data_IF_960876706623
#
_entry.id   IF_960876706623
#
_cell.length_a   1.000
_cell.length_b   1.000
_cell.length_c   1.000
_cell.angle_alpha   90.00
_cell.angle_beta   90.00
_cell.angle_gamma   90.00
#
_symmetry.space_group_name_H-M   'P 1'
#
loop_
_entity.id
_entity.type
_entity.pdbx_description
1 polymer ?
#
# COMPACT_ATOMS: atom_id res chain seq x y z
N UNK A 1 15.74 -8.39 -30.21
CA UNK A 1 14.67 -7.89 -30.80
C UNK A 1 13.21 -9.09 -30.57
N UNK A 2 13.89 -10.53 -31.23
CA UNK A 2 12.62 -11.52 -31.64
C UNK A 2 11.80 -11.65 -30.09
N UNK A 3 12.46 -11.47 -28.95
CA UNK A 3 11.54 -11.68 -28.15
C UNK A 3 10.45 -10.88 -27.86
N UNK A 4 10.37 -9.56 -28.17
CA UNK A 4 9.26 -8.58 -28.07
C UNK A 4 8.43 -8.81 -29.20
N UNK A 5 8.95 -8.96 -30.18
CA UNK A 5 7.68 -9.95 -31.37
C UNK A 5 7.15 -10.59 -31.28
N UNK A 6 7.85 -11.75 -30.47
CA UNK A 6 6.77 -12.64 -29.91
C UNK A 6 5.83 -13.18 -29.19
N UNK A 7 5.78 -11.63 -28.64
CA UNK A 7 4.72 -11.08 -27.37
C UNK A 7 3.55 -11.10 -27.83
N UNK A 8 2.09 -11.12 -26.94
CA UNK A 8 0.98 -11.05 -27.56
C UNK A 8 0.76 -9.22 -27.49
N UNK A 9 -0.17 -8.40 -28.20
CA UNK A 9 -0.39 -7.68 -27.83
C UNK A 9 -0.66 -6.47 -26.61
N UNK A 10 -1.41 -7.18 -26.01
CA UNK A 10 -1.44 -7.23 -24.11
C UNK A 10 0.14 -7.08 -23.77
N UNK A 11 0.62 -7.98 -23.47
CA UNK A 11 2.24 -7.58 -22.98
C UNK A 11 3.12 -6.98 -23.67
N UNK A 12 2.87 -6.65 -25.08
CA UNK A 12 3.51 -5.51 -25.36
C UNK A 12 3.24 -4.20 -24.77
N UNK A 13 1.73 -3.97 -24.72
CA UNK A 13 1.41 -2.52 -24.10
C UNK A 13 1.67 -2.58 -22.62
N UNK A 14 1.77 -3.46 -22.23
CA UNK A 14 2.28 -3.32 -20.77
C UNK A 14 3.95 -3.05 -20.59
N UNK A 15 4.99 -3.90 -21.21
CA UNK A 15 6.11 -3.07 -21.24
C UNK A 15 6.19 -2.02 -21.70
N UNK A 16 5.22 -2.15 -22.74
CA UNK A 16 6.04 -0.85 -23.34
C UNK A 16 5.52 0.78 -22.29
N UNK A 17 4.57 0.12 -21.49
CA UNK A 17 3.95 1.28 -20.16
C UNK A 17 5.05 1.30 -18.94
N UNK A 18 5.42 0.19 -18.89
CA UNK A 18 6.56 0.12 -17.87
C UNK A 18 7.54 1.19 -18.04
N UNK A 19 8.51 0.79 -19.60
CA UNK A 19 9.29 1.55 -20.02
C UNK A 19 8.98 3.12 -20.07
N UNK A 20 7.80 3.39 -20.47
CA UNK A 20 7.48 4.82 -19.99
C UNK A 20 7.55 5.31 -18.99
N UNK A 21 7.04 4.81 -17.99
CA UNK A 21 7.23 4.98 -16.61
C UNK A 21 8.13 4.86 -15.78
N UNK A 22 9.39 3.83 -15.90
CA UNK A 22 10.94 4.32 -16.07
C UNK A 22 11.63 5.17 -16.66
N UNK A 23 11.25 5.38 -17.55
CA UNK A 23 11.83 6.94 -18.04
C UNK A 23 10.93 7.82 -17.52
N UNK A 24 9.83 8.25 -17.48
CA UNK A 24 9.31 9.65 -17.47
C UNK A 24 9.59 10.02 -15.91
N UNK A 25 9.35 8.75 -14.58
CA UNK A 25 9.38 9.06 -13.52
C UNK A 25 10.84 10.10 -13.25
N UNK A 26 11.91 9.24 -13.82
CA UNK A 26 13.32 9.97 -13.31
C UNK A 26 13.05 11.07 -14.11
N UNK A 27 12.92 11.83 -15.32
CA UNK A 27 12.70 13.05 -15.96
C UNK A 27 12.12 13.90 -15.03
N UNK A 28 10.89 13.68 -14.51
CA UNK A 28 10.26 14.39 -13.36
C UNK A 28 10.90 14.39 -12.68
N UNK A 29 11.61 13.94 -11.84
CA UNK A 29 12.11 14.30 -10.66
C UNK A 29 13.65 14.87 -11.42
N UNK A 30 14.17 15.26 -12.00
CA UNK A 30 15.49 15.30 -12.71
C UNK A 30 14.83 16.71 -12.70
N UNK A 31 13.79 16.86 -13.94
CA UNK A 31 13.76 18.71 -13.90
C UNK A 31 13.02 19.21 -12.47
N UNK A 32 12.50 18.56 -11.61
CA UNK A 32 11.48 19.07 -10.94
C UNK A 32 12.36 19.19 -8.91
N UNK A 33 13.61 19.12 -8.73
CA UNK A 33 14.20 18.58 -7.73
C UNK A 33 14.74 19.59 -7.71
N UNK A 34 15.41 20.47 -8.27
CA UNK A 34 15.78 21.95 -8.04
C UNK A 34 15.07 22.68 -7.37
N UNK A 35 13.17 22.64 -7.93
CA UNK A 35 12.37 23.95 -7.34
C UNK A 35 11.61 23.36 -5.93
N UNK A 36 11.53 21.97 -6.01
CA UNK A 36 10.98 21.34 -4.57
C UNK A 36 12.21 21.18 -3.49
N UNK A 37 11.44 20.91 -2.19
CA UNK A 37 11.98 20.34 -0.95
C UNK A 37 12.58 19.06 -1.49
N UNK A 38 13.61 18.67 -1.16
CA UNK A 38 14.21 17.39 -1.23
C UNK A 38 13.24 16.11 -0.46
N UNK A 39 12.40 16.56 0.40
CA UNK A 39 11.70 15.44 0.83
C UNK A 39 10.59 15.02 0.15
N UNK A 40 9.85 16.13 -0.57
CA UNK A 40 9.12 15.76 -1.83
C UNK A 40 9.11 14.20 -2.19
N UNK A 41 10.12 14.49 -2.76
CA UNK A 41 10.42 13.31 -3.84
C UNK A 41 10.67 12.13 -2.80
N UNK A 42 10.92 11.82 -1.72
CA UNK A 42 10.96 10.99 -0.72
C UNK A 42 9.67 10.67 -0.37
N UNK A 43 8.57 11.58 -0.19
CA UNK A 43 7.32 11.09 0.32
C UNK A 43 6.96 10.40 -0.78
N UNK A 44 6.84 11.08 -1.72
CA UNK A 44 6.45 10.94 -3.57
C UNK A 44 6.51 9.04 -3.58
N UNK A 45 7.77 8.72 -3.65
CA UNK A 45 8.11 7.49 -2.98
C UNK A 45 7.35 6.81 -2.32
N UNK A 46 7.03 7.17 -1.29
CA UNK A 46 7.06 6.44 0.45
C UNK A 46 5.29 6.24 -0.68
N UNK A 47 4.42 7.52 -0.46
CA UNK A 47 2.91 7.19 -1.71
C UNK A 47 2.92 6.17 -2.36
N UNK A 48 3.29 6.61 -3.85
CA UNK A 48 3.61 5.25 -4.95
C UNK A 48 3.77 3.94 -4.27
N UNK A 49 4.47 3.78 -2.98
CA UNK A 49 4.83 2.26 -2.47
C UNK A 49 3.84 1.90 -1.83
N UNK A 50 3.14 2.68 -0.66
CA UNK A 50 2.06 2.42 -0.05
C UNK A 50 0.76 2.15 -1.58
N UNK A 51 0.35 2.72 -2.08
CA UNK A 51 -0.65 2.79 -3.27
C UNK A 51 -0.24 1.63 -3.97
N UNK A 52 1.07 1.24 -4.48
CA UNK A 52 1.20 -0.06 -5.14
C UNK A 52 0.79 -1.37 -3.93
N UNK A 53 1.03 -1.41 -2.73
CA UNK A 53 0.64 -2.27 -2.19
C UNK A 53 -0.65 -2.12 -1.46
N UNK A 54 -1.27 -0.91 -1.49
CA UNK A 54 -2.94 -1.17 -1.15
C UNK A 54 -3.89 -2.09 -2.64
N UNK A 55 -3.46 -0.99 -3.38
CA UNK A 55 -4.35 -1.73 -4.91
C UNK A 55 -4.00 -3.42 -5.14
N UNK A 56 -2.51 -3.32 -4.72
CA UNK A 56 -2.10 -4.53 -5.44
C UNK A 56 -2.91 -5.69 -4.23
N UNK A 57 -2.80 -5.56 -3.20
CA UNK A 57 -3.37 -6.66 -1.90
C UNK A 57 -4.83 -6.33 -2.43
N UNK A 58 -5.68 -5.30 -3.05
CA UNK A 58 -6.75 -5.24 -2.99
C UNK A 58 -6.98 -5.78 -4.39
N UNK A 59 -6.74 -6.02 -5.03
CA UNK A 59 -6.84 -6.95 -6.12
C UNK A 59 -6.87 -8.13 -6.56
N UNK A 60 -6.45 -8.76 -5.48
CA UNK A 60 -5.92 -10.30 -4.97
C UNK A 60 -6.53 -10.60 -3.88
N UNK A 61 -7.85 -9.52 -2.68
CA UNK A 61 -7.77 -9.92 -1.44
C UNK A 61 -9.14 -10.72 -1.52
N UNK A 62 -10.19 -10.87 -2.68
CA UNK A 62 -10.91 -11.39 -3.15
C UNK A 62 -10.68 -12.78 -3.05
N UNK A 63 -9.69 -13.23 -4.35
CA UNK A 63 -9.34 -13.90 -4.99
C UNK A 63 -8.41 -15.12 -3.29
N UNK A 64 -8.00 -14.57 -2.65
CA UNK A 64 -7.54 -15.26 -1.62
C UNK A 64 -8.63 -15.53 -0.56
N UNK A 65 -9.01 -15.05 -0.40
CA UNK A 65 -10.65 -15.46 0.57
C UNK A 65 -11.16 -16.69 0.30
N UNK A 66 -11.03 -16.70 -1.38
CA UNK A 66 -12.12 -17.80 -1.70
C UNK A 66 -11.19 -18.77 -2.52
N UNK A 67 -9.96 -18.56 -2.96
CA UNK A 67 -8.87 -19.99 -3.55
C UNK A 67 -8.85 -20.48 -2.36
N UNK A 68 -8.17 -22.01 -2.74
CA UNK A 68 -7.64 -23.40 -2.12
C UNK A 68 -6.48 -22.45 -1.67
N UNK A 69 -5.40 -22.09 -2.57
CA UNK A 69 -4.36 -21.35 -2.30
C UNK A 69 -4.09 -20.77 -0.45
N UNK A 70 -5.19 -19.98 0.03
CA UNK A 70 -4.85 -19.56 1.13
C UNK A 70 -5.74 -20.27 2.35
N UNK A 71 -6.21 -21.28 2.23
CA UNK A 71 -7.15 -22.71 3.48
C UNK A 71 -8.26 -21.99 3.63
N UNK A 72 -9.10 -20.62 3.46
CA UNK A 72 -9.81 -19.96 3.82
C UNK A 72 -10.84 -20.65 3.73
N UNK A 73 -11.72 -20.16 1.85
CA UNK A 73 -12.30 -21.49 1.22
C UNK A 73 -13.64 -20.47 1.89
N UNK A 74 -13.53 -19.44 1.72
CA UNK A 74 -15.07 -18.61 1.90
C UNK A 74 -15.90 -18.56 0.73
N UNK A 75 -17.28 -18.37 1.11
CA UNK A 75 -18.35 -17.99 -0.09
C UNK A 75 -17.68 -16.34 -0.54
N UNK A 76 -18.17 -16.35 -1.90
CA UNK A 76 -18.06 -15.13 -2.96
C UNK A 76 -18.59 -14.24 -2.19
N UNK A 77 -19.99 -14.39 -1.22
CA UNK A 77 -20.75 -13.21 -0.82
C UNK A 77 -20.37 -13.05 0.19
N UNK A 78 -19.67 -13.56 1.06
CA UNK A 78 -18.47 -13.30 2.72
C UNK A 78 -17.41 -12.33 2.21
N UNK A 79 -16.73 -12.98 1.69
CA UNK A 79 -15.41 -12.56 0.73
C UNK A 79 -16.01 -10.73 0.31
N UNK A 80 -17.05 -11.00 -0.60
CA UNK A 80 -17.06 -9.87 -0.76
C UNK A 80 -17.96 -8.59 0.58
N UNK A 81 -18.48 -8.89 1.22
CA UNK A 81 -18.49 -8.44 2.45
C UNK A 81 -17.50 -7.95 3.72
N UNK A 82 -16.35 -8.87 3.81
CA UNK A 82 -15.33 -8.44 4.20
C UNK A 82 -14.35 -7.78 3.66
N UNK A 83 -14.15 -7.71 2.17
CA UNK A 83 -13.73 -6.41 1.13
C UNK A 83 -14.56 -5.55 1.60
N UNK A 84 -16.06 -5.40 2.00
CA UNK A 84 -16.50 -3.75 1.59
C UNK A 84 -16.46 -3.54 2.69
N UNK A 85 -16.31 -4.40 4.17
CA UNK A 85 -16.11 -3.20 5.42
C UNK A 85 -14.61 -3.07 5.80
N UNK A 86 -13.77 -4.05 5.34
CA UNK A 86 -12.27 -3.33 5.12
C UNK A 86 -11.94 -2.24 4.28
N UNK A 87 -12.66 -1.88 3.01
CA UNK A 87 -12.34 -0.74 2.76
C UNK A 87 -13.29 0.40 3.59
N UNK A 88 -14.52 -0.10 3.73
CA UNK A 88 -15.06 1.38 4.46
C UNK A 88 -13.96 1.60 6.09
N UNK A 89 -13.38 0.52 6.37
CA UNK A 89 -12.50 1.28 7.90
C UNK A 89 -10.80 1.66 7.25
N UNK A 90 -10.77 1.50 6.73
CA UNK A 90 -9.48 1.90 5.03
C UNK A 90 -9.60 3.46 5.31
N UNK A 91 -10.96 3.66 4.98
CA UNK A 91 -11.45 5.12 4.77
C UNK A 91 -11.78 5.97 6.13
N UNK A 92 -11.97 5.11 7.23
CA UNK A 92 -12.72 5.30 8.31
C UNK A 92 -11.52 5.80 9.29
N UNK A 93 -10.36 5.10 9.50
CA UNK A 93 -9.26 5.22 10.23
C UNK A 93 -8.43 6.20 9.85
N UNK A 94 -8.12 6.89 8.97
CA UNK A 94 -7.29 8.27 8.90
C UNK A 94 -7.61 9.08 9.39
N UNK A 95 -9.02 9.35 9.85
CA UNK A 95 -9.60 10.37 10.58
C UNK A 95 -9.43 10.69 12.22
N UNK A 96 -8.87 8.95 12.94
CA UNK A 96 -7.82 8.74 14.18
C UNK A 96 -7.00 9.09 13.58
N UNK A 97 -5.98 8.90 13.17
CA UNK A 97 -4.83 8.69 12.79
C UNK A 97 -4.09 9.95 12.59
N UNK A 98 -4.88 11.01 11.58
CA UNK A 98 -4.01 12.26 11.45
C UNK A 98 -4.81 13.24 12.94
N UNK A 99 -5.80 12.91 13.83
CA UNK A 99 -6.23 12.98 15.55
C UNK A 99 -5.58 13.11 16.28
N UNK A 100 -4.56 11.64 15.98
CA UNK A 100 -3.54 11.26 17.10
C UNK A 100 -1.98 11.85 16.88
N UNK A 101 -2.06 12.07 15.26
CA UNK A 101 -0.76 12.63 14.89
C UNK A 101 -0.54 14.07 15.42
N UNK A 102 -1.79 14.80 15.09
CA UNK A 102 -1.66 16.04 15.59
C UNK A 102 -1.73 16.66 17.19
N UNK A 103 -2.08 15.21 17.91
CA UNK A 103 -1.76 15.68 19.12
C UNK A 103 -0.74 15.42 19.96
N UNK A 104 0.10 13.74 19.94
CA UNK A 104 0.81 13.11 20.53
C UNK A 104 2.09 12.79 19.66
N UNK A 105 1.96 12.25 18.53
CA UNK A 105 3.59 11.61 17.48
C UNK A 105 4.08 12.54 16.87
N UNK A 106 2.85 13.62 16.05
CA UNK A 106 3.92 14.14 15.03
C UNK A 106 3.57 13.69 13.74
N UNK A 107 3.45 14.67 12.93
CA UNK A 107 3.39 13.46 11.01
C UNK A 107 4.35 12.25 10.32
N UNK A 108 5.54 12.99 11.01
CA UNK A 108 7.05 11.73 10.62
C UNK A 108 6.96 10.07 11.32
N UNK A 109 6.43 10.91 12.73
CA UNK A 109 6.55 9.02 13.15
C UNK A 109 5.23 8.61 13.26
N UNK A 110 4.04 9.12 12.89
CA UNK A 110 3.04 8.59 12.16
C UNK A 110 3.26 7.91 10.83
N UNK A 111 3.82 8.43 9.66
CA UNK A 111 3.94 7.86 8.83
C UNK A 111 4.97 6.61 8.95
N UNK A 112 6.00 6.65 9.68
CA UNK A 112 6.68 5.63 10.06
C UNK A 112 6.20 4.41 10.81
N UNK A 113 5.24 4.62 11.83
CA UNK A 113 4.40 3.40 12.25
C UNK A 113 3.49 3.12 11.52
N UNK A 114 2.77 4.00 10.44
CA UNK A 114 1.94 3.16 9.29
C UNK A 114 1.89 2.06 8.46
N UNK A 115 3.65 2.93 7.79
CA UNK A 115 4.61 2.12 6.55
C UNK A 115 5.16 0.64 7.36
N UNK A 116 5.27 0.63 9.01
CA UNK A 116 5.58 -0.66 9.32
C UNK A 116 4.47 -1.40 9.53
N UNK A 117 3.48 -0.96 9.90
CA UNK A 117 2.25 -1.64 10.44
C UNK A 117 1.92 -2.22 9.01
N UNK A 118 1.61 -1.44 7.92
CA UNK A 118 1.46 -2.30 6.63
C UNK A 118 2.39 -3.16 6.13
N UNK A 119 3.24 -2.70 6.15
CA UNK A 119 4.34 -4.02 5.66
C UNK A 119 4.08 -5.10 6.67
N UNK A 120 4.17 -5.02 7.76
CA UNK A 120 4.07 -6.29 9.12
C UNK A 120 2.63 -6.73 8.52
N UNK A 121 1.42 -6.22 8.18
CA UNK A 121 -0.25 -6.69 7.80
C UNK A 121 0.45 -7.64 6.40
N UNK A 122 1.35 -7.02 5.37
CA UNK A 122 1.13 -8.30 4.08
C UNK A 122 2.09 -8.77 4.68
N UNK A 123 2.95 -9.09 5.41
CA UNK A 123 3.97 -10.28 5.79
C UNK A 123 3.18 -11.27 6.57
N UNK A 124 1.48 -10.91 7.42
CA UNK A 124 1.51 -11.52 7.73
C UNK A 124 -0.02 -12.24 7.02
N UNK A 125 0.27 -12.04 5.90
CA UNK A 125 -0.72 -12.58 4.53
C UNK A 125 -0.09 -13.51 4.39
N UNK A 126 1.19 -13.41 4.18
CA UNK A 126 2.21 -14.72 3.61
C UNK A 126 2.40 -15.72 4.47
N UNK A 127 1.56 -15.84 6.01
CA UNK A 127 1.33 -16.95 7.17
C UNK A 127 1.20 -18.26 6.67
N UNK A 128 0.16 -18.47 5.09
CA UNK A 128 -0.35 -19.58 4.91
C UNK A 128 1.03 -20.48 4.30
N UNK A 129 2.26 -19.44 3.41
CA UNK A 129 3.90 -20.26 3.27
C UNK A 129 4.20 -21.24 4.29
N UNK A 130 4.21 -20.64 5.29
CA UNK A 130 4.67 -21.20 7.04
C UNK A 130 4.52 -22.75 6.85
N UNK A 131 2.91 -23.07 6.63
CA UNK A 131 3.11 -25.05 6.24
C UNK A 131 3.98 -25.36 5.69
N UNK A 132 4.46 -24.80 4.44
CA UNK A 132 5.28 -25.59 3.49
C UNK A 132 6.76 -26.23 4.25
N UNK A 133 7.43 -25.07 5.18
CA UNK A 133 8.45 -25.76 5.94
C UNK A 133 8.54 -26.49 6.96
N UNK A 134 7.58 -27.16 6.89
CA UNK A 134 7.61 -28.66 7.93
C UNK A 134 7.96 -28.45 9.19
N UNK A 135 7.56 -27.05 10.06
CA UNK A 135 8.09 -27.08 11.08
C UNK A 135 6.80 -26.97 12.07
N UNK A 136 5.58 -27.23 11.88
CA UNK A 136 4.89 -27.97 12.58
C UNK A 136 3.45 -28.26 11.47
N UNK A 137 2.52 -28.86 11.95
CA UNK A 137 1.48 -29.79 11.17
C UNK A 137 0.83 -28.86 10.66
N UNK A 138 0.41 -29.20 8.97
CA UNK A 138 -0.79 -28.47 8.54
C UNK A 138 -1.74 -28.13 9.31
N UNK A 139 -2.43 -29.24 10.14
CA UNK A 139 -3.75 -28.55 10.53
C UNK A 139 -3.70 -27.79 11.87
N UNK A 140 -2.55 -27.42 12.34
CA UNK A 140 -2.06 -26.20 13.31
C UNK A 140 -2.59 -25.07 12.56
N UNK A 141 -1.44 -25.15 11.61
CA UNK A 141 -1.03 -23.67 10.49
C UNK A 141 -2.93 -23.53 10.19
N UNK A 142 -3.47 -24.62 10.19
CA UNK A 142 -5.16 -24.03 9.32
C UNK A 142 -6.15 -23.24 10.10
N UNK A 143 -5.60 -23.90 11.48
CA UNK A 143 -6.39 -23.29 12.66
C UNK A 143 -6.18 -22.28 12.77
N UNK A 144 -5.15 -21.47 12.42
CA UNK A 144 -4.83 -20.55 12.17
C UNK A 144 -5.08 -19.53 11.63
N UNK A 145 -4.97 -19.93 9.88
CA UNK A 145 -4.69 -19.23 8.99
C UNK A 145 -5.87 -17.61 9.55
N UNK A 146 -7.63 -18.17 9.56
CA UNK A 146 -8.32 -16.86 10.20
C UNK A 146 -8.16 -16.11 10.82
N UNK A 147 -7.70 -16.33 12.06
CA UNK A 147 -7.19 -15.31 12.80
C UNK A 147 -6.22 -14.73 12.41
N UNK A 148 -5.21 -15.18 11.79
CA UNK A 148 -4.21 -14.26 11.13
C UNK A 148 -4.45 -13.14 9.93
N UNK A 149 -4.62 -13.90 9.58
CA UNK A 149 -5.92 -13.12 8.15
C UNK A 149 -6.46 -11.75 9.16
N UNK A 150 -7.43 -12.01 9.83
CA UNK A 150 -8.16 -10.59 10.14
C UNK A 150 -7.13 -9.55 11.36
N UNK A 151 -6.04 -10.26 11.95
CA UNK A 151 -4.64 -9.94 12.26
C UNK A 151 -4.08 -8.97 11.24
N UNK A 152 -4.11 -9.82 10.34
CA UNK A 152 -2.98 -9.07 8.91
C UNK A 152 -4.32 -7.86 8.46
N UNK A 153 -5.32 -8.09 8.56
CA UNK A 153 -6.75 -6.67 7.95
C UNK A 153 -6.59 -5.66 8.97
N UNK A 154 -6.32 -6.07 10.17
CA UNK A 154 -6.23 -5.06 11.25
C UNK A 154 -4.77 -4.31 11.01
N UNK A 155 -3.98 -4.85 10.68
CA UNK A 155 -2.61 -4.31 10.90
C UNK A 155 -2.66 -3.05 9.72
N UNK A 156 -3.43 -3.75 8.36
CA UNK A 156 -3.07 -2.66 7.20
C UNK A 156 -4.34 -1.61 7.79
N UNK A 157 -5.36 -1.90 8.10
CA UNK A 157 -6.38 -0.71 8.10
C UNK A 157 -5.57 0.24 9.47
N UNK A 158 -4.91 -0.32 10.28
CA UNK A 158 -4.84 0.81 10.70
C UNK A 158 -3.18 1.39 10.66
N UNK A 159 -2.31 0.83 9.96
CA UNK A 159 -1.17 1.22 9.28
C UNK A 159 -1.46 2.30 8.02
N UNK A 160 -2.85 1.96 7.17
CA UNK A 160 -3.25 3.47 5.99
C UNK A 160 -3.79 4.38 7.19
N UNK A 161 -4.39 3.96 7.67
CA UNK A 161 -4.65 5.04 9.01
C UNK A 161 -3.75 5.97 9.84
N UNK A 162 -2.79 5.46 9.91
CA UNK A 162 -1.39 6.62 10.19
C UNK A 162 -0.70 6.87 9.43
N UNK A 163 -0.81 6.46 7.92
CA UNK A 163 0.09 6.98 6.98
C UNK A 163 -0.87 7.74 6.25
N UNK A 164 -1.89 7.72 5.69
CA UNK A 164 -3.03 8.56 4.79
C UNK A 164 -2.82 9.83 5.15
N UNK A 165 -3.14 10.31 6.19
CA UNK A 165 -3.63 11.66 6.48
C UNK A 165 -2.58 12.53 7.01
N UNK A 166 -1.71 11.97 7.27
CA UNK A 166 -0.22 12.39 8.06
C UNK A 166 0.72 12.78 6.80
N UNK A 167 0.80 11.78 5.56
CA UNK A 167 1.84 12.17 4.98
C UNK A 167 1.78 12.60 4.05
N UNK A 168 0.00 14.11 3.21
CA UNK A 168 0.08 14.44 2.67
C UNK A 168 0.26 15.99 3.48
N UNK A 169 -0.29 15.77 4.85
CA UNK A 169 -0.04 16.81 5.26
C UNK A 169 1.16 17.38 6.27
N UNK A 170 1.88 16.10 5.90
CA UNK A 170 3.81 16.76 6.37
C UNK A 170 4.35 16.92 4.62
N UNK A 171 4.14 16.70 3.86
CA UNK A 171 4.06 17.77 2.39
C UNK A 171 4.04 19.30 2.64
N UNK A 172 3.02 19.30 3.39
CA UNK A 172 2.45 20.82 3.13
C UNK A 172 3.14 21.59 4.35
N UNK A 173 4.17 20.83 5.37
CA UNK A 173 5.14 21.59 6.23
C UNK A 173 6.01 22.43 5.74
N UNK A 174 6.38 21.53 4.57
CA UNK A 174 7.83 22.02 3.82
C UNK A 174 7.85 23.00 3.05
N UNK A 175 6.78 24.03 3.11
CA UNK A 175 6.30 25.20 1.82
C UNK A 175 5.56 26.00 2.97
N UNK A 176 6.33 27.09 2.58
CA UNK A 176 5.95 28.71 3.02
C UNK A 176 3.76 28.53 2.71
N UNK A 177 3.15 29.38 3.98
CA UNK A 177 2.01 29.81 3.23
C UNK A 177 1.66 30.61 2.43
N UNK A 178 0.87 30.09 1.12
CA UNK A 178 0.44 30.82 -0.04
C UNK A 178 1.43 30.74 -1.09
N UNK A 179 2.46 29.65 -0.96
CA UNK A 179 3.31 29.32 -2.19
C UNK A 179 2.81 29.14 -2.76
N UNK A 180 2.89 29.40 -4.17
CA UNK A 180 2.47 28.92 -5.37
C UNK A 180 3.13 27.36 -5.76
N UNK A 181 5.00 27.51 -5.52
CA UNK A 181 5.49 25.63 -5.17
C UNK A 181 4.42 24.87 -4.42
N UNK A 182 4.03 25.14 -3.28
CA UNK A 182 2.75 24.02 -2.49
C UNK A 182 1.58 23.30 -3.56
N UNK A 183 1.60 24.41 -4.19
CA UNK A 183 0.22 24.04 -5.14
C UNK A 183 1.22 23.00 -6.41
N UNK A 184 1.71 23.68 -6.96
CA UNK A 184 2.66 22.57 -7.74
C UNK A 184 3.58 21.12 -7.39
N UNK A 185 3.87 21.26 -5.99
CA UNK A 185 4.12 20.24 -5.02
C UNK A 185 3.51 19.23 -4.73
N UNK A 186 1.84 19.33 -4.57
CA UNK A 186 0.82 18.64 -4.50
C UNK A 186 0.57 18.00 -5.44
N UNK A 187 0.62 18.48 -6.57
CA UNK A 187 0.74 18.38 -8.32
C UNK A 187 1.68 16.92 -8.46
N UNK A 188 2.41 17.31 -7.76
CA UNK A 188 3.64 16.32 -8.31
C UNK A 188 3.86 14.97 -7.06
N UNK A 189 3.45 15.35 -6.13
CA UNK A 189 2.86 14.27 -4.73
C UNK A 189 1.91 13.20 -5.41
#
# INVERSE_FOLDING_TARGET
MEWFSSLSLAYKLLVTGWIFVLLWVPYVIYTNKRHHPGALFVLFFAELWERFSYYGMRALLVLYMIDKGAELMYEKSHAYAIYGAYGAMVYATPLLGGLIAEKYFGYRKSILWGGILMALGHFTMAFPILSSFGIASPEFFKSLTEPVFFIALGLLILGNGFFKPNISSFVGTFYEEGSELRDRGFNLF
#
